data_IF_194142704401
#
_entry.id   IF_194142704401
#
_cell.length_a   1.000
_cell.length_b   1.000
_cell.length_c   1.000
_cell.angle_alpha   90.00
_cell.angle_beta   90.00
_cell.angle_gamma   90.00
#
_symmetry.space_group_name_H-M   'P 1'
#
loop_
_entity.id
_entity.type
_entity.pdbx_description
1 polymer ?
#
# COMPACT_ATOMS: atom_id res chain seq x y z
N UNK A 1 1.74 17.06 27.34
CA UNK A 1 0.38 16.69 27.35
C UNK A 1 -0.10 16.02 28.19
N UNK A 2 -1.45 16.24 29.13
CA UNK A 2 -1.78 15.08 30.36
C UNK A 2 -1.99 14.18 30.34
N UNK A 3 -1.63 12.87 31.17
CA UNK A 3 -1.79 11.97 30.90
C UNK A 3 -3.09 11.19 30.15
N UNK A 4 -3.94 11.95 31.26
CA UNK A 4 -5.44 11.75 30.97
C UNK A 4 -6.20 12.12 30.04
N UNK A 5 -5.77 13.28 28.87
CA UNK A 5 -6.05 13.35 27.75
C UNK A 5 -5.50 12.33 27.02
N UNK A 6 -4.57 11.86 27.24
CA UNK A 6 -3.61 10.96 25.96
C UNK A 6 -4.41 9.66 25.90
N UNK A 7 -5.34 9.26 27.53
CA UNK A 7 -6.21 8.19 27.48
C UNK A 7 -7.76 8.16 27.30
N UNK A 8 -7.73 9.79 26.78
CA UNK A 8 -9.36 9.92 26.65
C UNK A 8 -10.08 9.25 25.55
N UNK A 9 -11.06 8.44 25.55
CA UNK A 9 -11.86 7.37 24.82
C UNK A 9 -11.42 6.09 24.94
N UNK A 10 -10.53 5.59 25.76
CA UNK A 10 -10.08 4.36 26.13
C UNK A 10 -11.32 3.93 27.21
N UNK A 11 -11.50 2.46 26.89
CA UNK A 11 -12.01 1.66 27.80
C UNK A 11 -11.76 0.78 28.54
N UNK A 12 -12.08 0.09 30.04
CA UNK A 12 -11.27 -0.85 30.49
C UNK A 12 -9.84 -1.18 30.88
N UNK A 13 -10.13 0.83 31.32
CA UNK A 13 -8.46 0.60 31.66
C UNK A 13 -8.28 0.40 32.99
N UNK A 14 -7.03 -0.62 33.75
CA UNK A 14 -6.44 -0.13 35.25
C UNK A 14 -5.16 0.14 35.13
N UNK A 15 -5.76 0.86 35.99
CA UNK A 15 -4.51 1.63 36.36
C UNK A 15 -3.50 1.45 38.10
N UNK A 16 -2.99 1.96 37.93
CA UNK A 16 -1.89 1.63 39.35
C UNK A 16 -1.19 2.91 39.04
N UNK A 17 -0.93 3.58 40.31
CA UNK A 17 -0.09 5.01 40.14
C UNK A 17 -0.48 6.52 40.18
N UNK A 18 0.34 7.56 39.37
CA UNK A 18 -0.15 8.71 39.50
C UNK A 18 -0.77 8.87 38.16
N UNK A 19 -2.04 9.54 37.93
CA UNK A 19 -2.75 9.18 36.63
C UNK A 19 -2.75 11.25 36.01
N UNK A 20 -2.38 12.16 37.30
CA UNK A 20 -2.07 13.82 36.72
C UNK A 20 -0.98 14.03 36.34
N UNK A 21 -0.13 13.07 35.43
CA UNK A 21 0.86 13.03 35.24
C UNK A 21 1.48 14.66 33.55
N UNK A 22 1.80 15.19 33.38
CA UNK A 22 2.62 15.50 32.05
C UNK A 22 3.34 14.76 31.17
N UNK A 23 2.86 14.08 30.37
CA UNK A 23 3.73 13.35 29.37
C UNK A 23 4.38 14.00 28.22
N UNK A 24 5.55 14.29 27.85
CA UNK A 24 6.37 14.53 27.13
C UNK A 24 6.47 13.88 25.53
N UNK A 25 6.27 12.71 25.44
CA UNK A 25 6.35 11.98 24.59
C UNK A 25 5.41 10.70 24.78
N UNK A 26 5.15 9.56 23.59
CA UNK A 26 4.52 8.68 23.52
C UNK A 26 5.51 7.46 22.71
N UNK A 27 6.53 6.42 22.81
CA UNK A 27 6.69 5.72 22.19
C UNK A 27 6.66 4.03 22.86
N UNK A 28 6.70 3.52 21.72
CA UNK A 28 6.56 1.96 21.26
C UNK A 28 7.72 0.82 21.02
N UNK A 29 9.15 1.61 21.02
CA UNK A 29 9.78 1.20 20.60
C UNK A 29 11.21 1.93 21.95
N UNK A 30 11.25 1.33 23.25
CA UNK A 30 12.11 0.63 24.13
C UNK A 30 13.41 1.76 24.41
N UNK A 31 14.01 1.62 22.98
CA UNK A 31 15.31 2.23 22.76
C UNK A 31 15.36 3.64 22.36
N UNK A 32 14.05 4.45 22.04
CA UNK A 32 13.67 5.39 21.76
C UNK A 32 13.12 6.48 23.23
N UNK A 33 12.73 5.78 23.46
CA UNK A 33 12.09 5.66 25.44
C UNK A 33 13.06 7.40 25.81
N UNK A 34 12.72 8.36 26.22
CA UNK A 34 13.57 10.03 26.87
C UNK A 34 12.76 9.88 28.42
N UNK A 35 13.40 10.26 29.35
CA UNK A 35 13.24 10.58 30.42
C UNK A 35 11.65 11.52 30.78
N UNK A 36 10.30 10.27 31.32
CA UNK A 36 9.32 10.98 31.15
C UNK A 36 8.56 10.67 30.55
N UNK A 37 8.92 10.11 29.69
CA UNK A 37 8.04 9.13 28.66
C UNK A 37 6.58 8.41 29.16
N UNK A 38 5.71 7.78 28.32
CA UNK A 38 5.12 7.04 28.07
C UNK A 38 5.08 6.00 27.09
N UNK A 39 5.97 4.73 27.72
CA UNK A 39 5.79 3.36 27.06
C UNK A 39 5.11 2.64 26.35
N UNK A 40 4.62 2.42 25.42
CA UNK A 40 3.15 1.47 25.15
C UNK A 40 3.94 0.14 24.59
N UNK A 41 3.46 -1.13 25.12
CA UNK A 41 4.34 -2.16 24.95
C UNK A 41 3.03 -3.10 24.19
N UNK A 42 3.24 -3.29 23.21
CA UNK A 42 2.32 -3.97 22.02
C UNK A 42 3.38 -5.38 21.81
N UNK A 43 2.02 -6.34 21.66
CA UNK A 43 2.34 -7.94 21.26
C UNK A 43 2.65 -8.07 19.46
N UNK A 44 3.60 -8.14 19.51
CA UNK A 44 3.95 -8.07 17.96
C UNK A 44 3.98 -9.41 17.55
N UNK A 45 4.58 -9.46 16.32
CA UNK A 45 4.43 -10.80 15.34
C UNK A 45 5.68 -11.98 15.62
N UNK A 46 6.77 -11.15 16.24
CA UNK A 46 7.62 -11.82 16.73
C UNK A 46 8.37 -11.87 17.84
N UNK A 47 8.57 -10.51 18.60
CA UNK A 47 8.74 -9.86 20.06
C UNK A 47 7.44 -9.50 20.36
N UNK A 48 7.42 -9.97 21.94
CA UNK A 48 6.44 -9.48 22.70
C UNK A 48 7.09 -8.38 23.34
N UNK A 49 6.25 -7.02 22.93
CA UNK A 49 6.48 -5.75 23.62
C UNK A 49 7.11 -5.63 25.26
N UNK A 50 6.19 -6.75 26.05
CA UNK A 50 6.56 -6.58 27.52
C UNK A 50 7.73 -7.02 27.79
N UNK A 51 8.15 -7.98 26.93
CA UNK A 51 9.45 -7.98 27.58
C UNK A 51 10.80 -6.62 27.36
N UNK A 52 10.26 -6.08 26.70
CA UNK A 52 10.99 -4.65 26.75
C UNK A 52 10.54 -3.47 27.99
N UNK A 53 9.79 -4.25 28.88
CA UNK A 53 9.10 -2.77 30.16
C UNK A 53 10.79 -2.69 30.73
N UNK A 54 11.47 -3.51 31.27
CA UNK A 54 12.52 -2.96 32.19
C UNK A 54 13.33 -2.04 31.75
N UNK A 55 13.59 -1.85 30.12
CA UNK A 55 14.71 -1.40 29.19
C UNK A 55 13.65 -0.29 29.34
N UNK A 56 12.63 -0.02 28.45
CA UNK A 56 11.76 1.36 28.82
C UNK A 56 11.51 2.05 30.43
N UNK A 57 11.88 1.22 31.46
CA UNK A 57 12.07 2.06 32.85
C UNK A 57 13.06 2.50 33.24
N UNK A 58 14.19 1.74 32.58
CA UNK A 58 15.81 1.84 32.62
C UNK A 58 15.92 3.12 31.97
N UNK A 59 15.77 3.34 30.80
CA UNK A 59 15.55 4.34 29.95
C UNK A 59 14.31 5.74 30.41
N UNK A 60 13.79 5.72 32.04
CA UNK A 60 13.16 6.73 31.91
C UNK A 60 11.61 6.85 31.67
N UNK A 61 11.08 5.76 30.96
CA UNK A 61 9.80 5.98 30.98
C UNK A 61 8.84 6.46 32.17
N UNK A 62 7.96 7.35 32.65
CA UNK A 62 7.22 6.87 33.93
C UNK A 62 5.53 6.51 33.69
N UNK A 63 5.53 6.25 32.39
CA UNK A 63 4.05 5.46 32.64
C UNK A 63 4.48 4.63 31.22
N UNK A 64 4.05 3.78 31.49
CA UNK A 64 3.67 2.49 31.03
C UNK A 64 2.12 1.74 30.70
N UNK A 65 2.24 1.10 29.55
CA UNK A 65 0.75 0.45 28.83
C UNK A 65 1.20 -0.40 28.51
N UNK A 66 0.00 -1.88 29.32
CA UNK A 66 0.72 -2.92 28.95
C UNK A 66 -0.68 -3.34 28.61
N UNK A 67 -0.63 -5.09 27.98
CA UNK A 67 -1.28 -6.08 27.84
C UNK A 67 -1.90 -6.04 29.11
N UNK A 68 -3.81 -6.31 29.68
CA UNK A 68 -3.80 -6.61 30.66
C UNK A 68 -3.46 -8.54 31.38
N UNK A 69 -3.32 -8.96 30.57
CA UNK A 69 -2.91 -10.52 30.27
C UNK A 69 -1.28 -10.15 31.06
N UNK A 70 -0.70 -9.15 30.65
CA UNK A 70 0.82 -9.13 31.09
C UNK A 70 1.48 -9.81 32.78
N UNK A 71 2.30 -10.76 32.81
CA UNK A 71 2.93 -11.34 33.94
C UNK A 71 2.85 -10.89 34.93
N UNK A 72 2.10 -11.15 35.90
CA UNK A 72 2.22 -10.39 37.56
C UNK A 72 3.72 -10.05 38.14
N UNK A 73 4.45 -11.11 37.37
CA UNK A 73 6.10 -10.78 37.85
C UNK A 73 6.59 -9.72 37.47
N UNK A 74 6.41 -9.13 36.19
CA UNK A 74 6.85 -8.17 35.96
C UNK A 74 6.24 -7.06 36.17
N UNK A 75 4.77 -6.91 36.50
CA UNK A 75 4.12 -5.94 37.12
C UNK A 75 4.48 -5.85 38.56
N UNK A 76 4.79 -6.89 39.18
CA UNK A 76 5.46 -6.71 40.64
C UNK A 76 6.73 -5.74 40.72
N UNK A 77 7.60 -5.70 39.86
CA UNK A 77 9.11 -5.26 39.49
C UNK A 77 8.83 -3.88 39.20
N UNK A 78 7.59 -3.19 38.71
CA UNK A 78 7.76 -1.83 38.56
C UNK A 78 7.91 -1.37 39.44
N UNK A 79 9.04 -0.07 39.56
CA UNK A 79 9.14 0.74 40.64
C UNK A 79 8.36 1.61 41.24
N UNK A 80 8.23 2.02 42.37
CA UNK A 80 7.85 3.26 42.78
C UNK A 80 7.42 4.30 41.95
N UNK A 81 6.90 5.11 41.77
CA UNK A 81 6.77 6.17 40.68
C UNK A 81 6.69 6.28 39.43
N UNK A 82 6.23 5.04 39.09
CA UNK A 82 5.85 4.78 37.32
C UNK A 82 4.64 4.24 37.19
N UNK A 83 3.84 4.90 36.95
CA UNK A 83 2.20 4.07 36.62
C UNK A 83 2.28 3.39 35.58
N UNK A 84 1.88 2.23 36.08
CA UNK A 84 1.18 1.08 34.76
C UNK A 84 -0.25 1.13 34.29
N UNK A 85 -0.75 0.82 33.07
CA UNK A 85 -1.79 1.40 32.71
C UNK A 85 -2.17 0.02 32.04
N UNK A 86 -3.05 -1.63 32.26
CA UNK A 86 -3.16 -2.16 31.80
C UNK A 86 -4.86 -1.97 31.46
N UNK A 87 -4.71 -2.66 29.32
CA UNK A 87 -5.70 -2.64 29.02
C UNK A 87 -5.96 -3.97 27.67
N UNK A 88 -6.64 -4.41 27.65
CA UNK A 88 -7.08 -5.85 26.99
C UNK A 88 -6.60 -5.71 25.37
N UNK A 89 -6.87 -4.35 24.72
CA UNK A 89 -5.83 -4.50 22.86
C UNK A 89 -4.86 -3.05 23.00
N UNK A 90 -3.83 -3.32 23.41
CA UNK A 90 -2.59 -2.28 23.24
C UNK A 90 -2.34 -1.57 22.07
N UNK A 91 -2.63 -2.75 20.94
CA UNK A 91 -2.91 -1.99 19.64
C UNK A 91 -3.63 -0.64 19.53
N UNK A 92 -5.07 -0.82 19.74
CA UNK A 92 -6.13 -0.09 19.46
C UNK A 92 -5.50 1.08 20.90
N UNK A 93 -5.18 0.76 21.85
CA UNK A 93 -4.53 1.75 23.05
C UNK A 93 -3.94 2.58 22.54
N UNK A 94 -2.33 2.08 21.39
CA UNK A 94 -1.59 3.10 20.71
C UNK A 94 -2.05 3.68 19.78
N UNK A 95 -3.42 3.43 19.08
CA UNK A 95 -3.73 4.32 18.12
C UNK A 95 -4.85 5.19 18.59
N UNK A 96 -5.08 5.04 19.66
CA UNK A 96 -6.00 6.18 20.35
C UNK A 96 -5.42 7.43 21.12
N UNK A 97 -4.06 6.81 21.60
CA UNK A 97 -3.29 7.54 22.43
C UNK A 97 -2.50 8.15 21.86
N UNK A 98 -1.83 7.49 20.44
CA UNK A 98 -0.82 8.54 19.42
C UNK A 98 -2.50 9.44 18.92
N UNK A 99 -3.27 9.07 18.43
CA UNK A 99 -4.40 10.18 18.08
C UNK A 99 -4.60 11.39 18.99
N UNK A 100 -4.75 11.23 20.02
CA UNK A 100 -4.82 12.06 21.13
C UNK A 100 -3.46 12.91 21.43
N UNK A 101 -2.05 12.50 21.30
CA UNK A 101 -1.24 13.12 21.90
C UNK A 101 -1.03 14.30 20.52
N UNK A 102 -0.96 13.84 19.24
CA UNK A 102 -1.01 14.56 18.32
C UNK A 102 -2.04 15.56 18.43
N UNK A 103 -3.16 15.14 19.17
CA UNK A 103 -4.44 16.54 18.94
C UNK A 103 -5.17 15.70 17.59
N UNK A 104 -5.36 15.02 17.51
CA UNK A 104 -6.36 14.30 16.29
C UNK A 104 -5.89 14.99 14.89
N UNK A 105 -4.91 14.92 14.55
CA UNK A 105 -4.57 15.64 13.01
C UNK A 105 -5.21 15.13 12.15
N UNK A 106 -5.83 14.12 12.23
CA UNK A 106 -6.53 13.62 10.56
C UNK A 106 -7.70 14.76 10.51
N UNK A 107 -8.00 15.36 11.31
CA UNK A 107 -9.24 16.34 11.54
C UNK A 107 -8.80 17.67 11.18
N UNK A 108 -7.87 17.84 11.21
CA UNK A 108 -7.48 18.94 10.18
C UNK A 108 -7.44 19.41 8.99
N UNK A 109 -7.29 18.08 7.88
CA UNK A 109 -7.10 18.41 6.39
C UNK A 109 -8.37 17.20 6.11
N UNK A 110 -8.76 17.09 4.76
CA UNK A 110 -9.48 16.01 4.44
C UNK A 110 -8.53 14.52 4.03
N UNK A 111 -8.86 13.37 4.76
CA UNK A 111 -8.63 11.88 4.70
C UNK A 111 -8.96 11.32 3.76
N UNK A 112 -8.41 10.83 3.01
CA UNK A 112 -8.87 9.88 1.79
C UNK A 112 -8.26 8.50 2.54
N UNK A 113 -8.57 7.42 2.14
CA UNK A 113 -8.37 5.96 2.54
C UNK A 113 -8.49 5.12 1.55
N UNK A 114 -7.59 4.28 0.74
CA UNK A 114 -7.84 3.79 -0.57
C UNK A 114 -7.22 2.14 -0.27
N UNK A 115 -8.42 1.77 -0.16
CA UNK A 115 -8.47 -0.04 0.14
C UNK A 115 -8.60 -1.04 -1.24
N UNK A 116 -7.79 -2.19 -1.09
CA UNK A 116 -8.63 -3.32 -1.98
C UNK A 116 -7.33 -4.29 -2.08
N UNK A 117 -7.47 -4.99 -2.82
CA UNK A 117 -6.19 -5.80 -3.42
C UNK A 117 -5.42 -5.28 -4.22
N UNK A 118 -5.33 -5.08 -5.29
CA UNK A 118 -4.62 -4.55 -6.51
C UNK A 118 -5.03 -2.96 -6.30
N UNK A 119 -4.47 -2.01 -6.98
CA UNK A 119 -4.88 -0.57 -7.44
C UNK A 119 -4.60 0.73 -6.43
N UNK A 120 -4.30 0.25 -5.02
CA UNK A 120 -3.89 1.17 -4.06
C UNK A 120 -3.21 1.96 -4.98
N UNK A 121 -1.93 2.51 -4.86
CA UNK A 121 -0.31 2.94 -5.25
C UNK A 121 -1.23 3.74 -6.29
N UNK A 122 -1.11 3.12 -7.49
CA UNK A 122 -1.93 3.66 -8.80
C UNK A 122 -2.74 4.79 -8.28
N UNK A 123 -4.23 4.37 -8.27
CA UNK A 123 -4.96 5.12 -7.08
C UNK A 123 -4.82 6.30 -6.44
N UNK A 124 -4.00 6.21 -5.32
CA UNK A 124 -3.51 7.52 -4.63
C UNK A 124 -2.45 8.10 -5.27
N UNK A 125 -1.62 7.66 -6.44
CA UNK A 125 -0.62 8.53 -7.47
C UNK A 125 -1.44 9.31 -8.12
N UNK A 126 -1.99 9.11 -8.80
CA UNK A 126 -3.57 9.65 -9.70
C UNK A 126 -4.05 10.61 -9.07
N UNK A 127 -4.57 10.43 -8.06
CA UNK A 127 -5.38 11.54 -6.71
C UNK A 127 -4.37 12.86 -6.60
N UNK A 128 -3.34 12.37 -6.33
CA UNK A 128 -2.22 13.51 -5.85
C UNK A 128 -1.43 14.35 -7.04
N UNK A 129 -1.60 13.51 -8.46
CA UNK A 129 -1.51 14.14 -9.23
C UNK A 129 -2.74 15.63 -9.64
N UNK A 130 -3.70 14.57 -9.48
CA UNK A 130 -4.97 15.85 -9.77
C UNK A 130 -4.83 16.77 -8.74
N UNK A 131 -4.89 16.11 -7.82
CA UNK A 131 -4.92 17.45 -6.56
C UNK A 131 -4.09 18.79 -6.63
N UNK A 132 -2.70 18.56 -7.22
CA UNK A 132 -1.11 18.73 -7.17
C UNK A 132 -1.58 20.13 -8.16
N UNK A 133 -2.00 19.12 -9.91
CA UNK A 133 -2.78 20.21 -10.69
C UNK A 133 -4.04 21.31 -10.45
N UNK A 134 -4.81 20.61 -9.43
CA UNK A 134 -5.36 21.93 -9.18
C UNK A 134 -4.79 22.74 -8.23
N UNK A 135 -4.29 22.87 -7.92
CA UNK A 135 -3.56 23.57 -6.57
C UNK A 135 -3.52 23.16 -5.41
N UNK A 136 -3.83 22.12 -5.00
CA UNK A 136 -4.11 21.85 -3.36
C UNK A 136 -2.99 21.33 -2.68
N UNK A 137 -2.60 21.36 -2.16
CA UNK A 137 -1.42 20.93 -1.46
C UNK A 137 -1.55 19.72 -0.56
N UNK A 138 -0.95 18.41 -0.97
CA UNK A 138 -1.33 16.80 -0.76
C UNK A 138 -0.30 16.30 -0.16
N UNK A 139 -0.89 15.67 0.84
CA UNK A 139 -0.11 14.83 2.10
C UNK A 139 0.03 13.28 0.89
N UNK A 140 0.89 12.45 0.87
CA UNK A 140 0.45 11.08 0.41
C UNK A 140 1.16 9.71 1.30
N UNK A 141 0.27 8.89 1.84
CA UNK A 141 1.20 7.75 2.83
C UNK A 141 0.79 6.75 2.38
N UNK A 142 1.76 6.12 1.54
CA UNK A 142 1.63 4.30 0.55
C UNK A 142 3.17 4.05 0.36
N UNK A 143 3.16 3.17 -0.53
CA UNK A 143 3.93 1.90 -0.43
C UNK A 143 5.27 1.97 -1.11
N UNK A 144 5.05 3.47 -1.96
CA UNK A 144 6.46 4.02 -2.40
C UNK A 144 7.12 4.93 -1.64
N UNK A 145 6.61 5.70 -0.95
CA UNK A 145 7.20 7.04 -0.51
C UNK A 145 6.02 7.54 1.00
N UNK A 146 6.32 8.34 1.29
CA UNK A 146 5.63 9.21 2.17
C UNK A 146 6.14 10.58 1.65
N UNK A 147 4.68 11.55 1.27
CA UNK A 147 4.86 12.98 0.94
C UNK A 147 4.34 14.06 1.58
N UNK A 148 4.85 15.18 2.06
CA UNK A 148 3.81 16.30 2.47
C UNK A 148 4.11 17.26 1.47
N UNK A 149 3.14 17.78 1.05
CA UNK A 149 3.13 18.33 -0.41
C UNK A 149 4.33 17.50 -1.29
N UNK A 150 5.03 18.81 -1.67
CA UNK A 150 6.13 18.37 -2.57
C UNK A 150 7.06 17.61 -1.91
N UNK A 151 7.23 17.72 -1.02
CA UNK A 151 8.27 17.13 -0.05
C UNK A 151 8.31 15.62 0.27
N UNK A 152 9.46 15.13 -0.18
CA UNK A 152 9.25 13.52 -0.12
C UNK A 152 9.93 13.45 1.44
N UNK A 153 9.33 13.17 2.75
CA UNK A 153 9.67 12.60 4.09
C UNK A 153 11.09 11.45 3.66
N UNK A 154 10.35 10.64 3.50
CA UNK A 154 10.81 9.28 3.60
C UNK A 154 10.55 8.25 2.36
N UNK A 155 11.30 7.29 1.78
CA UNK A 155 11.16 6.02 1.57
C UNK A 155 10.20 5.12 2.51
N UNK A 156 9.05 3.96 2.07
CA UNK A 156 8.04 3.74 2.95
C UNK A 156 8.69 2.23 3.19
N UNK A 157 8.63 2.00 4.48
CA UNK A 157 8.61 0.48 4.97
C UNK A 157 7.61 -0.55 4.46
N UNK A 158 6.35 0.06 5.04
CA UNK A 158 5.16 -1.34 4.71
C UNK A 158 4.22 0.14 4.19
N UNK A 159 3.11 -0.22 3.42
CA UNK A 159 1.72 0.14 2.78
C UNK A 159 1.03 1.57 3.73
N UNK A 160 0.97 0.72 5.18
CA UNK A 160 0.43 1.60 6.15
C UNK A 160 1.32 1.69 7.38
N UNK A 161 1.98 3.06 7.71
CA UNK A 161 2.69 2.94 8.65
C UNK A 161 2.41 2.34 10.27
N UNK A 162 2.11 1.97 11.18
CA UNK A 162 2.22 1.81 12.46
C UNK A 162 1.73 3.34 13.25
N UNK A 163 0.92 2.76 13.92
CA UNK A 163 -0.39 4.22 14.81
C UNK A 163 0.35 5.13 15.03
N UNK A 164 1.41 4.85 16.11
CA UNK A 164 2.57 6.07 16.33
C UNK A 164 3.05 7.04 15.31
N UNK A 165 3.52 6.68 14.73
CA UNK A 165 4.12 6.86 13.62
C UNK A 165 2.77 7.46 12.16
N UNK A 166 2.23 6.51 11.53
CA UNK A 166 1.56 7.40 11.70
C UNK A 166 0.46 8.78 11.52
N UNK A 167 0.24 9.05 13.16
CA UNK A 167 0.10 10.32 13.52
C UNK A 167 1.06 11.40 13.68
N UNK A 168 2.29 11.04 13.95
CA UNK A 168 3.09 12.17 13.84
C UNK A 168 3.64 12.19 12.34
N UNK A 169 3.40 11.69 11.10
CA UNK A 169 3.37 11.58 10.09
C UNK A 169 2.24 13.16 9.59
N UNK A 170 1.09 12.40 10.01
CA UNK A 170 -0.60 13.35 9.96
C UNK A 170 0.08 14.65 10.75
N UNK A 171 0.55 14.79 11.64
CA UNK A 171 1.01 16.13 12.82
C UNK A 171 1.25 17.17 11.40
N UNK A 172 2.81 16.33 11.16
CA UNK A 172 3.21 17.12 10.63
C UNK A 172 3.05 17.80 8.97
N UNK A 173 2.14 16.65 8.36
CA UNK A 173 1.19 17.18 7.52
C UNK A 173 0.44 18.79 7.22
N UNK A 174 -0.09 18.27 9.06
CA UNK A 174 -1.18 19.79 9.14
C UNK A 174 -0.15 20.57 9.47
N UNK A 175 1.21 20.57 10.14
CA UNK A 175 1.81 21.89 10.20
C UNK A 175 2.31 22.11 8.76
N UNK A 176 2.34 21.50 8.16
CA UNK A 176 3.03 21.75 6.38
C UNK A 176 1.82 22.57 6.09
N UNK A 177 0.75 22.41 6.41
CA UNK A 177 -0.41 23.04 5.57
C UNK A 177 -1.05 22.32 4.82
N UNK A 178 -1.03 21.11 4.27
CA UNK A 178 -1.60 19.75 3.48
C UNK A 178 -3.19 20.10 3.75
N UNK A 179 -4.04 20.14 2.84
CA UNK A 179 -5.64 20.35 2.71
C UNK A 179 -6.28 19.10 2.47
N UNK A 180 -5.46 18.11 1.64
CA UNK A 180 -5.87 16.55 1.56
C UNK A 180 -4.60 16.00 1.79
N UNK A 181 -4.76 14.68 2.53
CA UNK A 181 -4.05 13.79 2.42
C UNK A 181 -4.63 12.09 2.20
N UNK A 182 -3.67 11.78 1.32
CA UNK A 182 -4.21 10.68 0.96
C UNK A 182 -3.44 9.25 1.10
N UNK A 183 -3.96 8.17 1.71
CA UNK A 183 -2.96 6.96 1.85
C UNK A 183 -3.49 5.47 1.62
N UNK A 184 -3.09 4.86 1.37
CA UNK A 184 -3.30 3.59 1.03
C UNK A 184 -3.39 2.65 2.77
N UNK A 185 -4.82 2.41 2.57
CA UNK A 185 -5.01 1.35 3.56
C UNK A 185 -5.02 -0.31 3.77
N UNK A 186 -4.09 -0.52 4.14
CA UNK A 186 -3.77 -2.10 4.08
C UNK A 186 -5.15 -2.97 5.12
N UNK A 187 -5.62 -4.02 4.92
CA UNK A 187 -6.24 -5.43 5.28
C UNK A 187 -5.89 -5.41 6.62
N UNK A 188 -3.56 -5.72 6.94
CA UNK A 188 -3.42 -5.73 7.79
C UNK A 188 -3.56 -4.59 9.08
N UNK A 189 -3.61 -3.10 8.36
CA UNK A 189 -3.15 -2.40 8.87
C UNK A 189 -4.60 -1.49 9.85
N UNK A 190 -6.26 -2.07 8.82
CA UNK A 190 -7.06 -2.37 9.91
C UNK A 190 -7.92 -3.48 10.64
N UNK A 191 -6.77 -4.35 10.59
CA UNK A 191 -6.87 -5.85 11.39
C UNK A 191 -6.36 -5.51 12.04
N UNK A 192 -5.07 -4.72 12.52
CA UNK A 192 -4.05 -4.26 13.36
C UNK A 192 -4.22 -3.17 13.82
N UNK A 193 -5.57 -2.39 14.09
CA UNK A 193 -5.93 -1.18 14.39
C UNK A 193 -4.98 0.01 14.18
N UNK A 194 -4.19 -0.27 13.04
CA UNK A 194 -2.73 0.96 12.56
C UNK A 194 -4.08 2.31 12.02
N UNK A 195 -4.80 2.43 11.84
CA UNK A 195 -5.66 3.56 11.44
C UNK A 195 -6.94 4.13 12.31
N UNK A 196 -7.07 3.41 13.60
CA UNK A 196 -8.03 3.24 14.55
C UNK A 196 -7.92 4.50 15.18
N UNK A 197 -9.15 5.46 15.64
CA UNK A 197 -9.04 7.01 15.89
C UNK A 197 -9.19 7.96 14.79
N UNK A 198 -8.13 7.05 13.89
CA UNK A 198 -8.64 8.37 12.18
C UNK A 198 -9.86 8.79 11.38
N UNK A 199 -9.88 10.34 11.39
CA UNK A 199 -11.24 10.71 10.70
C UNK A 199 -11.25 10.72 9.19
N UNK A 200 -11.21 9.42 8.71
CA UNK A 200 -11.76 9.28 7.04
C UNK A 200 -12.98 10.29 6.08
N UNK A 201 -12.92 11.07 5.73
CA UNK A 201 -13.56 11.82 4.55
C UNK A 201 -14.37 10.84 3.86
N UNK A 202 -13.35 10.32 3.14
CA UNK A 202 -13.75 8.93 1.80
C UNK A 202 -12.68 7.80 2.33
N UNK A 203 -13.55 6.66 1.66
CA UNK A 203 -12.75 5.38 1.80
C UNK A 203 -13.03 4.95 0.30
N UNK A 204 -12.09 4.71 0.16
CA UNK A 204 -12.21 3.47 -1.61
C UNK A 204 -11.98 2.11 -1.41
N UNK A 205 -12.87 1.48 -2.32
CA UNK A 205 -12.75 0.43 -2.55
C UNK A 205 -12.49 -0.08 -3.92
N UNK A 206 -11.13 -0.59 -4.42
CA UNK A 206 -10.65 -0.41 -5.57
C UNK A 206 -10.96 -1.87 -6.48
N UNK A 207 -10.75 -3.03 -5.83
CA UNK A 207 -11.11 -4.36 -5.79
C UNK A 207 -10.75 -5.16 -4.80
N UNK A 208 -11.25 -6.81 -4.69
CA UNK A 208 -10.82 -7.78 -4.01
C UNK A 208 -10.47 -9.26 -4.85
N UNK A 209 -9.49 -9.42 -4.79
CA UNK A 209 -9.45 -11.18 -5.24
C UNK A 209 -8.44 -11.82 -4.21
N UNK A 210 -7.85 -12.92 -4.53
CA UNK A 210 -7.23 -13.98 -3.64
C UNK A 210 -6.00 -13.43 -3.67
N UNK A 211 -5.38 -13.03 -2.47
CA UNK A 211 -3.86 -12.48 -1.69
C UNK A 211 -3.85 -12.64 -0.27
N UNK A 212 -2.37 -12.87 0.35
CA UNK A 212 -2.10 -12.64 1.93
C UNK A 212 -3.19 -13.52 2.22
N UNK A 213 -3.61 -14.68 1.83
CA UNK A 213 -4.08 -15.82 2.36
C UNK A 213 -2.83 -16.24 3.39
N UNK A 214 -2.42 -16.20 4.68
CA UNK A 214 -1.62 -16.87 4.76
C UNK A 214 -1.74 -16.78 6.28
N UNK A 215 -1.34 -17.78 7.62
CA UNK A 215 -1.46 -18.23 9.12
C UNK A 215 -0.81 -17.05 9.50
N UNK A 216 -0.06 -16.03 8.81
CA UNK A 216 0.84 -14.92 9.83
C UNK A 216 -0.03 -13.34 8.66
N UNK A 217 -1.01 -13.11 8.26
CA UNK A 217 -1.95 -12.24 7.87
C UNK A 217 -2.93 -12.58 8.01
N UNK A 218 -4.08 -13.09 6.94
CA UNK A 218 -5.56 -13.64 7.08
C UNK A 218 -5.58 -15.26 6.66
N UNK A 219 -5.75 -16.04 8.11
CA UNK A 219 -6.39 -17.30 7.97
C UNK A 219 -7.59 -17.28 6.85
N UNK A 220 -7.81 -16.77 5.87
CA UNK A 220 -8.85 -17.06 4.82
C UNK A 220 -9.71 -15.67 4.04
N UNK A 221 -10.59 -15.82 3.19
CA UNK A 221 -10.79 -14.84 2.15
C UNK A 221 -12.15 -13.91 2.83
N UNK A 222 -12.53 -14.50 4.02
CA UNK A 222 -13.65 -14.26 4.68
C UNK A 222 -12.63 -13.13 5.63
N UNK A 223 -11.79 -13.02 6.72
CA UNK A 223 -11.03 -12.52 7.70
C UNK A 223 -10.49 -11.38 6.78
N UNK A 224 -9.84 -11.40 5.19
CA UNK A 224 -9.28 -10.71 4.55
C UNK A 224 -10.23 -9.66 4.21
N UNK A 225 -12.05 -10.37 3.64
CA UNK A 225 -12.27 -8.81 3.38
C UNK A 225 -12.87 -8.33 4.34
N UNK A 226 -13.56 -8.72 5.72
CA UNK A 226 -13.81 -8.29 6.44
C UNK A 226 -12.83 -7.07 7.03
N UNK A 227 -11.60 -7.64 6.95
CA UNK A 227 -10.58 -6.73 7.55
C UNK A 227 -10.78 -5.70 6.34
N UNK A 228 -10.98 -5.41 5.71
CA UNK A 228 -11.29 -4.44 4.32
C UNK A 228 -12.10 -3.27 5.05
N UNK A 229 -13.00 -3.61 4.96
CA UNK A 229 -14.39 -3.47 5.17
C UNK A 229 -14.55 -2.69 6.99
N UNK A 230 -13.84 -2.36 7.44
CA UNK A 230 -13.72 -1.96 8.55
C UNK A 230 -13.27 -0.28 8.05
N UNK A 231 -12.76 -0.27 7.16
CA UNK A 231 -12.67 1.36 6.21
C UNK A 231 -13.84 1.87 6.72
N UNK A 232 -14.92 1.25 5.68
CA UNK A 232 -16.03 1.78 5.56
C UNK A 232 -17.00 1.96 6.92
N UNK A 233 -16.65 1.50 7.92
CA UNK A 233 -17.13 1.73 9.72
C UNK A 233 -16.47 3.57 10.11
N UNK A 234 -15.63 3.56 9.24
CA UNK A 234 -14.80 4.84 10.09
C UNK A 234 -14.67 6.17 8.62
N UNK A 235 -15.51 5.95 7.70
CA UNK A 235 -14.97 6.61 6.57
C UNK A 235 -16.56 7.37 6.75
N UNK A 236 -17.07 8.70 5.97
CA UNK A 236 -18.57 9.37 5.95
C UNK A 236 -19.04 9.09 4.33
N UNK A 237 -17.83 8.89 3.63
CA UNK A 237 -18.18 8.75 2.52
C UNK A 237 -17.66 7.19 1.19
N UNK A 238 -18.05 6.57 0.80
CA UNK A 238 -16.94 5.51 -0.05
C UNK A 238 -17.69 5.62 -1.71
N UNK A 239 -16.21 4.94 -2.29
CA UNK A 239 -16.71 4.75 -3.43
C UNK A 239 -15.91 3.59 -3.84
N UNK A 240 -17.37 2.58 -4.42
CA UNK A 240 -16.79 1.08 -4.61
C UNK A 240 -16.99 0.84 -5.95
N UNK A 241 -16.33 0.01 -6.57
CA UNK A 241 -16.00 -0.82 -8.13
C UNK A 241 -17.17 -1.84 -7.60
N UNK A 242 -18.10 -1.74 -9.25
CA UNK A 242 -19.26 -2.79 -8.98
C UNK A 242 -18.79 -3.58 -9.69
N UNK A 243 -17.45 -3.64 -10.69
CA UNK A 243 -17.41 -4.70 -11.40
C UNK A 243 -16.60 -5.55 -10.95
N UNK A 244 -16.44 -5.97 -9.30
CA UNK A 244 -15.97 -7.10 -8.72
C UNK A 244 -16.62 -7.78 -8.40
N UNK A 245 -16.38 -9.04 -8.30
CA UNK A 245 -17.64 -10.48 -8.20
C UNK A 245 -18.20 -10.14 -6.58
N UNK A 246 -17.48 -9.58 -5.63
CA UNK A 246 -17.63 -9.44 -4.27
C UNK A 246 -18.82 -7.80 -4.17
N UNK A 247 -18.57 -7.20 -5.30
CA UNK A 247 -19.38 -6.03 -4.88
C UNK A 247 -20.72 -6.01 -4.37
N UNK A 248 -21.68 -6.77 -4.29
CA UNK A 248 -22.80 -6.81 -4.28
C UNK A 248 -22.72 -6.88 -2.80
N UNK A 249 -21.84 -8.01 -1.88
CA UNK A 249 -21.48 -8.32 -0.60
C UNK A 249 -20.48 -6.63 -0.29
N UNK A 250 -19.95 -6.08 -0.65
CA UNK A 250 -19.27 -5.38 -0.31
C UNK A 250 -20.26 -3.94 0.01
N UNK A 251 -21.26 -3.43 -1.15
CA UNK A 251 -22.36 -2.72 -0.52
C UNK A 251 -23.02 -2.95 0.30
N UNK A 252 -23.47 -4.13 0.24
CA UNK A 252 -24.80 -4.96 1.58
C UNK A 252 -23.63 -4.37 2.66
N UNK A 253 -22.54 -4.51 2.76
CA UNK A 253 -21.89 -4.53 4.35
C UNK A 253 -21.62 -3.14 5.06
N UNK A 254 -21.53 -1.85 4.02
CA UNK A 254 -21.78 -0.61 3.99
C UNK A 254 -23.11 -0.13 4.58
N UNK A 255 -23.19 0.20 5.68
CA UNK A 255 -24.46 0.84 6.76
C UNK A 255 -24.22 2.24 7.04
N UNK A 256 -23.44 2.81 7.64
CA UNK A 256 -23.17 4.00 7.84
C UNK A 256 -22.58 5.04 7.36
N UNK A 257 -22.39 4.85 5.86
CA UNK A 257 -21.32 6.25 4.94
C UNK A 257 -22.58 6.29 3.79
N UNK A 258 -22.50 7.78 3.22
CA UNK A 258 -22.40 7.52 1.77
C UNK A 258 -22.10 6.79 0.60
N UNK A 259 -22.85 5.90 0.16
CA UNK A 259 -21.91 5.14 -1.17
C UNK A 259 -22.39 5.80 -2.53
N UNK A 260 -21.02 5.74 -3.15
CA UNK A 260 -20.88 6.20 -4.62
C UNK A 260 -20.53 4.71 -5.53
N UNK A 261 -20.90 4.46 -6.49
CA UNK A 261 -20.16 3.45 -7.45
C UNK A 261 -19.57 3.90 -9.04
N UNK A 262 -18.61 3.09 -9.25
CA UNK A 262 -17.90 3.14 -10.62
C UNK A 262 -17.64 1.83 -10.95
N UNK A 263 -17.58 1.71 -12.08
CA UNK A 263 -17.48 0.78 -13.23
C UNK A 263 -17.25 1.03 -14.50
N UNK A 264 -17.07 -0.29 -15.39
CA UNK A 264 -17.12 -0.35 -16.67
C UNK A 264 -18.50 -1.17 -16.91
N UNK A 265 -18.43 -2.02 -16.64
CA UNK A 265 -19.58 -3.61 -16.91
C UNK A 265 -20.69 -3.43 -16.61
N UNK A 266 -20.72 -2.58 -15.29
CA UNK A 266 -21.83 -2.26 -14.56
C UNK A 266 -22.29 -1.35 -14.73
N UNK A 267 -23.65 -1.20 -14.16
CA UNK A 267 -24.52 0.27 -14.24
C UNK A 267 -23.77 0.76 -12.45
N UNK A 268 -22.92 2.10 -12.53
CA UNK A 268 -22.67 2.78 -11.78
C UNK A 268 -22.59 4.11 -11.40
N UNK A 269 -22.58 5.00 -10.57
CA UNK A 269 -22.94 6.29 -10.90
C UNK A 269 -21.78 6.97 -11.59
N UNK A 270 -20.71 6.60 -12.24
CA UNK A 270 -19.16 7.08 -13.11
C UNK A 270 -19.06 5.70 -13.73
N UNK A 271 -19.64 5.68 -14.95
CA UNK A 271 -19.07 4.69 -16.17
C UNK A 271 -18.35 5.09 -17.05
N UNK A 272 -17.17 3.96 -17.32
CA UNK A 272 -16.72 4.41 -18.46
C UNK A 272 -16.97 3.87 -19.47
N UNK A 273 -16.97 4.45 -20.78
CA UNK A 273 -17.16 3.54 -21.97
C UNK A 273 -16.27 4.20 -23.18
N UNK A 274 -16.71 3.47 -24.29
CA UNK A 274 -15.84 3.81 -25.68
C UNK A 274 -14.43 3.64 -25.49
N UNK A 275 -13.54 2.30 -25.04
CA UNK A 275 -12.90 2.35 -23.67
C UNK A 275 -11.84 1.60 -25.56
N UNK A 276 -10.62 2.55 -25.91
CA UNK A 276 -9.40 1.89 -26.32
C UNK A 276 -8.08 2.58 -25.62
N UNK A 277 -7.11 0.78 -25.63
CA UNK A 277 -6.09 0.45 -24.78
C UNK A 277 -5.21 0.80 -26.01
N UNK A 278 -3.77 1.06 -25.70
CA UNK A 278 -2.77 1.27 -26.68
C UNK A 278 -1.30 0.62 -26.15
N UNK A 279 -0.45 0.46 -26.63
CA UNK A 279 0.63 0.74 -25.73
C UNK A 279 1.27 1.53 -24.87
N UNK A 280 0.68 2.42 -24.74
CA UNK A 280 1.18 3.73 -24.09
C UNK A 280 0.40 4.23 -23.54
N UNK A 281 -1.27 4.21 -23.63
CA UNK A 281 -2.24 5.28 -22.89
C UNK A 281 -3.64 4.40 -22.74
N UNK A 282 -4.34 4.32 -22.29
CA UNK A 282 -5.32 3.95 -22.46
C UNK A 282 -6.23 5.22 -22.20
N UNK A 283 -7.71 5.51 -23.18
CA UNK A 283 -8.20 6.38 -23.24
C UNK A 283 -9.80 5.78 -23.04
N UNK A 284 -11.22 6.70 -22.51
CA UNK A 284 -12.58 6.23 -22.72
C UNK A 284 -13.24 7.66 -22.53
N UNK A 285 -14.63 7.57 -22.61
CA UNK A 285 -15.52 8.47 -22.33
C UNK A 285 -16.02 8.26 -20.75
N UNK A 286 -16.42 8.88 -20.33
CA UNK A 286 -16.54 9.40 -19.07
C UNK A 286 -17.58 10.67 -18.61
N UNK A 287 -18.61 10.38 -18.24
CA UNK A 287 -19.73 11.81 -17.28
C UNK A 287 -18.54 12.58 -16.46
N UNK A 288 -17.69 14.05 -16.87
CA UNK A 288 -17.40 14.30 -15.81
C UNK A 288 -18.46 15.95 -15.91
N UNK A 289 -18.74 16.59 -14.51
CA UNK A 289 -19.97 17.63 -14.52
C UNK A 289 -21.35 17.24 -15.02
N UNK A 290 -21.53 17.56 -16.56
CA UNK A 290 -22.97 17.17 -16.99
C UNK A 290 -22.45 17.16 -18.45
N UNK A 291 -21.65 16.83 -18.88
CA UNK A 291 -21.00 15.91 -20.09
C UNK A 291 -20.16 15.02 -19.82
N UNK A 292 -20.27 13.73 -21.13
CA UNK A 292 -19.48 13.15 -21.34
C UNK A 292 -17.98 13.45 -22.27
N UNK A 293 -16.78 13.08 -21.35
CA UNK A 293 -15.64 13.76 -21.96
C UNK A 293 -14.70 12.21 -21.98
N UNK A 294 -13.86 12.89 -22.91
CA UNK A 294 -12.72 11.56 -23.41
C UNK A 294 -12.09 11.99 -22.53
N UNK A 295 -11.45 11.06 -21.52
CA UNK A 295 -10.42 11.07 -20.82
C UNK A 295 -8.93 10.09 -20.95
N UNK A 296 -7.66 10.64 -21.39
CA UNK A 296 -6.56 9.72 -21.21
C UNK A 296 -6.04 9.58 -20.44
N UNK A 297 -5.07 8.35 -19.87
CA UNK A 297 -4.66 8.22 -18.85
C UNK A 297 -3.20 7.71 -19.64
N UNK A 298 -1.88 8.06 -18.82
CA UNK A 298 -1.03 7.99 -19.43
C UNK A 298 0.22 6.34 -19.07
N UNK A 299 -1.19 5.90 -18.68
CA UNK A 299 -0.67 4.20 -18.02
C UNK A 299 -1.65 3.03 -18.94
N UNK A 300 -1.34 2.07 -19.56
CA UNK A 300 -1.74 1.91 -20.38
C UNK A 300 -2.56 0.18 -19.61
N UNK A 301 -3.31 -0.27 -20.34
CA UNK A 301 -3.88 -1.35 -19.89
C UNK A 301 -5.67 -1.30 -18.97
N UNK A 302 -6.85 -2.36 -19.12
CA UNK A 302 -7.75 -1.80 -18.84
C UNK A 302 -7.87 -1.65 -17.56
N UNK A 303 -6.94 -2.04 -16.21
CA UNK A 303 -6.93 -1.51 -14.93
C UNK A 303 -7.19 -0.04 -14.54
N UNK A 304 -5.87 0.62 -15.27
CA UNK A 304 -5.67 1.86 -15.32
C UNK A 304 -6.78 2.43 -15.06
N UNK A 305 -8.03 1.99 -16.06
CA UNK A 305 -9.27 3.02 -16.06
C UNK A 305 -10.63 2.74 -14.79
N UNK A 306 -10.04 1.59 -14.13
CA UNK A 306 -10.95 1.70 -12.99
C UNK A 306 -9.74 2.17 -12.30
N UNK A 307 -8.89 2.53 -11.91
CA UNK A 307 -7.79 3.13 -10.98
C UNK A 307 -8.24 4.61 -11.21
N UNK A 308 -8.26 4.67 -12.43
CA UNK A 308 -8.83 6.64 -12.92
C UNK A 308 -10.06 6.71 -12.68
N UNK A 309 -11.09 6.08 -12.87
CA UNK A 309 -12.55 6.50 -11.95
C UNK A 309 -12.37 6.02 -10.97
N UNK A 310 -11.98 5.64 -9.70
CA UNK A 310 -11.44 5.86 -8.67
C UNK A 310 -11.14 7.36 -8.22
N UNK A 311 -10.31 7.84 -8.86
CA UNK A 311 -9.49 8.91 -8.75
C UNK A 311 -10.17 9.86 -8.97
N UNK A 312 -10.74 9.98 -10.25
CA UNK A 312 -12.35 11.28 -10.90
C UNK A 312 -13.17 11.24 -9.74
N UNK A 313 -13.53 9.99 -9.23
CA UNK A 313 -14.63 10.03 -8.19
C UNK A 313 -14.31 10.91 -6.88
N UNK A 314 -12.80 10.61 -6.22
CA UNK A 314 -12.59 11.42 -5.26
C UNK A 314 -12.21 12.77 -5.59
N UNK A 315 -11.44 12.92 -6.55
CA UNK A 315 -10.97 14.51 -6.86
C UNK A 315 -12.12 15.30 -7.39
N UNK A 316 -13.29 14.75 -8.07
CA UNK A 316 -14.41 15.29 -8.18
C UNK A 316 -15.46 15.94 -6.86
N UNK A 317 -15.32 15.11 -6.33
CA UNK A 317 -16.23 15.15 -4.68
C UNK A 317 -15.26 16.67 -4.09
N UNK A 318 -13.99 16.21 -4.14
CA UNK A 318 -13.37 17.68 -3.70
C UNK A 318 -12.69 18.41 -4.80
N UNK A 319 -13.64 18.65 -5.17
CA UNK A 319 -13.70 20.12 -6.12
C UNK A 319 -12.69 20.17 -7.39
N UNK A 320 -12.71 18.79 -7.85
CA UNK A 320 -11.35 19.25 -8.75
C UNK A 320 -11.94 19.42 -10.14
N UNK A 321 -11.61 20.47 -11.44
CA UNK A 321 -11.88 20.72 -12.68
C UNK A 321 -11.62 19.39 -13.20
N UNK A 322 -13.22 18.91 -14.52
CA UNK A 322 -12.51 18.68 -15.65
C UNK A 322 -11.42 18.92 -15.96
N UNK A 323 -10.80 19.86 -16.55
CA UNK A 323 -9.68 20.15 -17.51
C UNK A 323 -8.54 19.86 -16.69
N UNK A 324 -8.51 19.75 -15.15
CA UNK A 324 -7.07 19.48 -14.26
C UNK A 324 -7.02 17.78 -13.79
N UNK A 325 -8.30 17.50 -14.53
CA UNK A 325 -8.37 15.72 -13.83
C UNK A 325 -7.97 15.14 -15.09
N UNK A 326 -8.14 15.76 -16.24
CA UNK A 326 -7.67 15.12 -17.76
C UNK A 326 -6.27 15.20 -17.86
N UNK A 327 -5.72 17.01 -17.61
CA UNK A 327 -4.54 17.27 -17.67
C UNK A 327 -3.61 16.30 -16.89
N UNK A 328 -4.09 16.10 -15.39
CA UNK A 328 -2.87 15.11 -14.92
C UNK A 328 -2.93 13.83 -15.15
N UNK A 329 -4.12 13.26 -15.06
CA UNK A 329 -4.39 12.05 -15.93
C UNK A 329 -3.39 11.26 -17.35
N UNK A 330 -3.15 12.16 -17.95
CA UNK A 330 -2.88 11.92 -19.35
C UNK A 330 -1.00 12.08 -18.81
N UNK A 331 -0.69 12.65 -18.23
CA UNK A 331 0.56 12.98 -17.56
C UNK A 331 1.41 12.12 -16.88
N UNK A 332 0.26 11.36 -16.05
CA UNK A 332 0.62 10.35 -14.53
C UNK A 332 1.45 9.62 -14.84
N UNK A 333 2.64 9.56 -14.39
CA UNK A 333 3.50 8.03 -14.11
C UNK A 333 3.46 7.98 -12.31
N UNK A 334 3.26 6.73 -12.73
CA UNK A 334 3.72 5.61 -10.90
C UNK A 334 4.91 5.25 -11.26
N UNK A 335 5.58 5.31 -10.22
CA UNK A 335 6.99 4.77 -10.07
C UNK A 335 6.46 2.93 -9.94
N UNK A 336 7.05 2.26 -10.89
CA UNK A 336 7.03 0.92 -11.26
C UNK A 336 5.78 0.15 -10.86
N UNK A 337 4.82 0.89 -11.48
CA UNK A 337 3.60 0.20 -11.91
C UNK A 337 2.97 1.08 -13.13
N UNK A 338 3.86 -0.39 -13.80
CA UNK A 338 3.30 0.04 -15.58
C UNK A 338 3.73 1.04 -16.22
N UNK A 339 4.89 1.64 -15.45
CA UNK A 339 6.00 2.58 -15.51
C UNK A 339 6.71 2.36 -17.10
N UNK A 340 5.77 3.08 -18.21
CA UNK A 340 6.84 3.27 -19.69
C UNK A 340 8.48 4.21 -19.28
N UNK A 341 9.22 3.38 -19.66
CA UNK A 341 10.80 3.97 -20.05
C UNK A 341 10.94 4.96 -21.22
N UNK A 342 11.00 5.97 -21.04
CA UNK A 342 11.34 6.98 -22.53
C UNK A 342 13.04 6.44 -22.87
N UNK A 343 13.24 6.20 -23.79
CA UNK A 343 14.12 5.79 -24.94
C UNK A 343 14.38 6.04 -26.00
N UNK A 344 15.35 6.29 -26.52
CA UNK A 344 15.96 6.97 -27.87
C UNK A 344 15.64 5.99 -28.99
N UNK A 345 15.70 4.48 -28.41
CA UNK A 345 15.47 3.18 -29.61
C UNK A 345 14.11 3.09 -29.99
N UNK A 346 13.14 3.92 -29.49
CA UNK A 346 11.40 3.93 -30.20
C UNK A 346 11.05 2.22 -29.65
N UNK A 347 11.63 1.95 -28.28
CA UNK A 347 11.00 0.49 -27.65
C UNK A 347 10.36 0.82 -26.89
N UNK A 348 8.96 -0.25 -26.63
CA UNK A 348 7.80 -0.11 -25.26
C UNK A 348 8.48 -1.05 -24.35
N UNK A 349 8.90 -0.30 -23.41
CA UNK A 349 9.53 -0.87 -21.83
C UNK A 349 8.89 -0.24 -20.91
N UNK A 350 8.22 -1.77 -20.75
CA UNK A 350 7.52 -1.34 -19.06
C UNK A 350 8.18 -1.99 -17.82
N UNK A 351 8.18 -1.16 -16.73
CA UNK A 351 8.76 -1.40 -15.11
C UNK A 351 7.57 -1.63 -14.16
N UNK A 352 7.41 -3.05 -13.65
CA UNK A 352 6.10 -3.02 -12.80
C UNK A 352 6.82 -3.74 -11.56
N UNK A 353 5.97 -3.75 -10.74
CA UNK A 353 5.79 -4.63 -8.93
C UNK A 353 5.35 -5.78 -9.21
N UNK A 354 5.16 -6.49 -10.21
CA UNK A 354 4.83 -7.78 -10.60
C UNK A 354 5.15 -8.85 -9.90
N UNK A 355 5.10 -8.97 -8.45
CA UNK A 355 6.01 -10.07 -8.28
C UNK A 355 5.52 -11.33 -7.48
N UNK A 356 4.24 -11.64 -7.64
CA UNK A 356 3.60 -12.49 -7.34
C UNK A 356 2.87 -13.51 -8.58
N UNK A 357 2.44 -14.82 -8.43
CA UNK A 357 1.77 -15.14 -9.50
C UNK A 357 0.17 -14.69 -10.34
N UNK A 358 -0.76 -14.13 -9.18
CA UNK A 358 -1.61 -13.47 -10.30
C UNK A 358 -0.71 -12.13 -10.26
N UNK A 359 -0.47 -11.17 -9.83
CA UNK A 359 -0.06 -9.80 -10.33
C UNK A 359 1.39 -10.03 -11.86
N UNK A 360 1.90 -11.27 -11.81
CA UNK A 360 2.70 -11.37 -12.64
C UNK A 360 1.55 -11.93 -13.97
N UNK A 361 0.40 -12.58 -13.88
CA UNK A 361 -0.31 -13.26 -15.11
C UNK A 361 -0.84 -11.82 -15.18
N UNK A 362 -1.57 -10.98 -14.38
CA UNK A 362 -2.38 -10.00 -14.91
C UNK A 362 -2.04 -9.03 -15.70
N UNK A 363 -0.32 -8.79 -15.48
CA UNK A 363 0.47 -7.27 -16.38
C UNK A 363 0.37 -8.41 -17.70
N UNK A 364 0.71 -9.43 -17.59
CA UNK A 364 1.32 -10.23 -18.83
C UNK A 364 0.32 -10.13 -19.63
N UNK A 365 -0.70 -10.69 -19.31
CA UNK A 365 -2.25 -10.81 -19.96
C UNK A 365 -2.94 -9.85 -20.33
N UNK A 366 -2.99 -8.49 -19.28
CA UNK A 366 -2.94 -6.87 -19.91
C UNK A 366 -2.14 -6.35 -20.97
N UNK A 367 -0.62 -6.70 -21.32
CA UNK A 367 0.02 -6.32 -22.13
C UNK A 367 -0.28 -6.56 -23.34
N UNK A 368 -0.30 -8.44 -23.37
CA UNK A 368 -0.57 -8.97 -24.37
C UNK A 368 -2.11 -8.75 -25.21
N UNK A 369 -3.04 -8.29 -24.40
CA UNK A 369 -4.12 -8.02 -25.13
C UNK A 369 -4.20 -6.95 -26.15
N UNK A 370 -2.96 -5.77 -25.89
CA UNK A 370 -3.01 -4.83 -26.84
C UNK A 370 -1.55 -4.79 -27.38
N UNK A 371 -0.97 -5.54 -27.65
CA UNK A 371 0.73 -6.17 -28.07
C UNK A 371 0.36 -6.20 -29.35
N UNK A 372 1.06 -5.71 -30.48
CA UNK A 372 1.10 -5.77 -31.85
C UNK A 372 2.02 -6.61 -31.94
N UNK A 373 3.73 -6.75 -31.32
CA UNK A 373 4.50 -7.90 -31.63
C UNK A 373 4.60 -8.75 -30.65
N UNK A 374 5.80 -9.10 -29.49
CA UNK A 374 5.96 -10.02 -28.71
C UNK A 374 6.29 -9.63 -27.63
N UNK A 375 5.48 -9.85 -26.39
CA UNK A 375 5.86 -9.53 -24.94
C UNK A 375 7.12 -10.35 -24.29
N UNK A 376 7.89 -9.40 -24.38
CA UNK A 376 9.62 -10.41 -23.78
C UNK A 376 9.25 -10.10 -22.50
N UNK A 377 9.07 -11.04 -21.25
CA UNK A 377 9.11 -11.17 -19.54
C UNK A 377 10.34 -10.95 -19.08
N UNK A 378 10.46 -10.21 -18.70
CA UNK A 378 11.77 -10.28 -17.98
C UNK A 378 11.49 -10.39 -16.30
N UNK A 379 11.57 -11.39 -15.75
CA UNK A 379 11.64 -11.52 -14.04
C UNK A 379 12.40 -12.38 -13.40
N UNK A 380 12.62 -12.35 -11.76
CA UNK A 380 12.94 -12.98 -11.14
C UNK A 380 11.48 -13.29 -9.49
N UNK A 381 12.54 -14.45 -8.78
CA UNK A 381 11.86 -14.58 -7.32
C UNK A 381 12.81 -14.21 -6.51
N UNK A 382 11.98 -13.49 -4.98
CA UNK A 382 12.97 -13.17 -3.78
C UNK A 382 13.49 -14.49 -3.46
N UNK A 383 14.45 -14.31 -3.13
CA UNK A 383 15.07 -15.46 -1.72
C UNK A 383 14.18 -15.16 -0.27
N UNK A 384 14.62 -16.05 0.92
CA UNK A 384 13.67 -16.29 1.97
C UNK A 384 12.67 -16.09 2.24
N UNK A 385 11.73 -15.87 1.49
CA UNK A 385 10.05 -16.01 1.10
C UNK A 385 9.53 -17.33 -0.09
N UNK A 386 8.26 -17.43 0.20
CA UNK A 386 7.54 -18.46 0.04
C UNK A 386 8.31 -18.87 -1.89
N UNK A 387 8.61 -20.40 -1.70
CA UNK A 387 9.43 -20.67 -2.54
C UNK A 387 8.46 -21.68 -3.63
N UNK A 388 7.01 -22.03 -2.94
CA UNK A 388 6.11 -22.69 -3.72
C UNK A 388 5.73 -21.82 -4.66
N UNK A 389 5.83 -20.14 -5.09
CA UNK A 389 5.25 -19.57 -6.39
C UNK A 389 6.19 -19.33 -7.31
N UNK A 390 7.37 -20.01 -7.27
CA UNK A 390 8.73 -20.12 -8.34
C UNK A 390 8.08 -20.78 -9.78
N UNK A 391 7.94 -21.72 -9.15
CA UNK A 391 7.65 -23.07 -10.30
C UNK A 391 6.50 -22.20 -10.83
N UNK A 392 5.33 -21.78 -10.25
CA UNK A 392 3.91 -21.46 -10.83
C UNK A 392 3.86 -19.91 -11.42
N UNK A 393 5.20 -18.72 -11.07
CA UNK A 393 5.32 -17.74 -12.15
C UNK A 393 6.32 -18.39 -13.09
N UNK A 394 7.19 -19.00 -13.23
CA UNK A 394 7.59 -19.72 -14.43
C UNK A 394 6.91 -19.95 -15.01
N UNK A 395 6.04 -21.13 -14.92
CA UNK A 395 4.60 -21.25 -15.87
C UNK A 395 4.13 -20.87 -16.58
N UNK A 396 3.66 -19.51 -15.68
CA UNK A 396 2.42 -18.06 -15.99
C UNK A 396 3.40 -17.61 -17.34
N UNK A 397 4.39 -17.08 -17.21
CA UNK A 397 5.59 -16.52 -17.74
C UNK A 397 5.31 -17.34 -19.19
N UNK A 398 5.74 -18.35 -19.52
CA UNK A 398 5.63 -19.38 -20.74
C UNK A 398 4.64 -19.78 -21.06
N UNK A 399 3.40 -19.34 -20.40
CA UNK A 399 2.51 -19.65 -21.42
C UNK A 399 1.73 -17.94 -21.73
N UNK A 400 2.04 -17.05 -21.12
CA UNK A 400 1.58 -15.62 -21.15
C UNK A 400 2.59 -14.94 -22.57
N UNK A 401 3.71 -15.00 -21.69
CA UNK A 401 4.78 -14.50 -22.85
C UNK A 401 5.50 -14.79 -24.16
N UNK A 402 6.21 -14.37 -24.66
CA UNK A 402 6.25 -14.74 -26.13
C UNK A 402 7.37 -15.50 -26.07
N UNK A 403 8.50 -14.83 -24.91
CA UNK A 403 9.61 -14.88 -24.83
C UNK A 403 9.96 -14.34 -23.07
N UNK A 404 10.41 -15.37 -22.53
CA UNK A 404 10.70 -14.99 -21.11
C UNK A 404 12.23 -15.23 -20.84
N UNK A 405 12.81 -14.28 -20.12
CA UNK A 405 14.19 -14.11 -19.62
C UNK A 405 14.28 -14.28 -17.60
N UNK A 406 14.50 -15.40 -17.18
CA UNK A 406 14.43 -15.43 -16.16
C UNK A 406 15.80 -15.06 -15.16
N UNK A 407 15.45 -14.24 -14.47
CA UNK A 407 16.84 -13.66 -13.88
C UNK A 407 16.83 -13.45 -12.32
N UNK A 408 17.99 -12.92 -11.86
CA UNK A 408 17.73 -12.76 -10.20
C UNK A 408 17.09 -11.47 -9.76
N UNK A 409 16.23 -11.95 -8.59
CA UNK A 409 15.52 -10.19 -8.22
C UNK A 409 16.31 -10.32 -6.73
N UNK A 410 15.56 -10.04 -5.56
CA UNK A 410 16.69 -9.94 -4.19
C UNK A 410 16.55 -11.59 -3.91
N UNK A 411 17.50 -12.01 -3.74
CA UNK A 411 18.31 -12.90 -3.64
C UNK A 411 18.55 -13.29 -2.25
N UNK A 412 18.54 -12.38 -1.52
CA UNK A 412 18.75 -12.39 -0.13
C UNK A 412 19.81 -13.36 0.52
N UNK A 413 19.67 -13.92 1.21
CA UNK A 413 20.67 -15.42 2.04
C UNK A 413 20.87 -16.64 0.51
N UNK A 414 19.41 -16.75 0.09
CA UNK A 414 19.79 -18.15 -0.59
C UNK A 414 20.50 -17.67 -2.04
N UNK A 415 20.96 -18.55 -2.53
CA UNK A 415 21.99 -18.41 -3.81
C UNK A 415 20.91 -18.44 -4.85
N UNK A 416 21.07 -17.20 -5.53
CA UNK A 416 20.36 -16.77 -6.74
C UNK A 416 20.30 -17.72 -8.32
N UNK A 417 21.33 -18.84 -7.97
CA UNK A 417 21.38 -19.60 -9.36
C UNK A 417 20.10 -20.62 -8.96
N UNK A 418 20.12 -21.25 -7.82
CA UNK A 418 18.66 -22.17 -7.16
C UNK A 418 17.90 -21.49 -7.28
N UNK A 419 17.82 -19.81 -6.83
CA UNK A 419 16.08 -19.95 -7.31
C UNK A 419 15.99 -19.43 -9.19
N UNK A 420 16.46 -18.95 -10.08
CA UNK A 420 16.35 -19.19 -11.47
C UNK A 420 15.84 -20.31 -11.71
N UNK A 421 16.60 -21.70 -11.12
CA UNK A 421 16.63 -22.98 -11.57
C UNK A 421 15.24 -23.59 -11.22
N UNK A 422 14.83 -22.98 -10.04
CA UNK A 422 13.30 -23.28 -9.41
C UNK A 422 12.08 -22.99 -10.52
N UNK A 423 12.60 -21.95 -11.22
CA UNK A 423 11.46 -21.00 -11.77
C UNK A 423 11.57 -21.46 -12.77
N UNK A 424 12.93 -21.89 -13.70
CA UNK A 424 13.10 -22.33 -15.05
C UNK A 424 12.28 -23.89 -14.75
N UNK A 425 12.14 -25.21 -13.79
CA UNK A 425 10.99 -26.36 -13.50
C UNK A 425 10.16 -25.73 -14.08
N UNK A 426 9.80 -24.59 -13.71
CA UNK A 426 7.98 -24.64 -13.89
C UNK A 426 7.71 -24.16 -15.94
N UNK A 427 8.92 -23.23 -16.11
CA UNK A 427 8.62 -22.81 -17.86
C UNK A 427 8.77 -24.15 -18.40
N UNK A 428 9.37 -24.67 -18.14
CA UNK A 428 9.67 -26.63 -18.87
C UNK A 428 8.84 -27.03 -18.84
N UNK A 429 7.30 -26.69 -17.60
CA UNK A 429 6.22 -27.26 -18.11
C UNK A 429 5.21 -27.09 -19.27
N UNK A 430 5.66 -26.22 -20.00
CA UNK A 430 5.26 -24.71 -20.96
C UNK A 430 6.09 -24.78 -22.43
N UNK A 431 5.68 -24.73 -23.62
CA UNK A 431 5.94 -24.44 -25.03
C UNK A 431 6.58 -23.21 -25.15
N UNK A 432 6.77 -22.31 -24.00
CA UNK A 432 7.61 -21.13 -24.03
C UNK A 432 9.04 -20.97 -23.97
N UNK A 433 9.32 -20.14 -24.82
CA UNK A 433 10.63 -19.47 -25.40
C UNK A 433 10.86 -19.22 -24.17
N UNK A 434 12.53 -19.08 -23.67
CA UNK A 434 13.33 -18.65 -22.41
C UNK A 434 14.43 -18.67 -22.29
N UNK A 435 14.82 -17.93 -21.63
CA UNK A 435 16.62 -18.22 -21.10
C UNK A 435 16.48 -17.66 -19.52
N UNK A 436 18.09 -18.12 -18.84
CA UNK A 436 18.14 -18.15 -17.92
C UNK A 436 19.29 -17.09 -18.04
N UNK A 437 19.52 -15.59 -17.43
CA UNK A 437 20.78 -14.73 -16.91
C UNK A 437 20.48 -14.50 -15.58
N UNK A 438 20.84 -15.06 -15.04
CA UNK A 438 21.62 -14.83 -13.32
C UNK A 438 21.36 -13.01 -12.77
N UNK A 439 22.12 -12.94 -13.94
CA UNK A 439 22.39 -10.97 -13.50
C UNK A 439 21.46 -10.24 -14.33
N UNK A 440 21.06 -9.32 -13.57
CA UNK A 440 19.42 -8.75 -14.11
C UNK A 440 20.38 -7.89 -15.07
N UNK A 441 20.86 -6.99 -14.46
CA UNK A 441 21.80 -6.10 -15.93
C UNK A 441 21.81 -6.62 -16.96
N UNK A 442 22.47 -8.05 -17.27
CA UNK A 442 22.77 -8.61 -18.68
C UNK A 442 21.24 -9.13 -19.56
N UNK A 443 20.50 -9.55 -18.05
CA UNK A 443 19.38 -9.96 -18.50
C UNK A 443 18.37 -9.15 -19.45
N UNK A 444 18.22 -7.65 -18.90
CA UNK A 444 18.05 -6.29 -19.30
C UNK A 444 18.40 -5.83 -20.48
N UNK A 445 19.58 -5.93 -20.67
CA UNK A 445 20.66 -5.79 -21.80
C UNK A 445 20.20 -6.60 -22.85
N UNK A 446 19.82 -7.97 -22.53
CA UNK A 446 19.70 -9.21 -23.44
C UNK A 446 18.06 -8.88 -24.19
N UNK A 447 16.97 -8.10 -23.95
CA UNK A 447 15.88 -8.25 -23.98
C UNK A 447 15.58 -6.96 -24.28
N UNK A 448 16.27 -5.76 -24.64
CA UNK A 448 17.06 -4.37 -24.96
C UNK A 448 17.32 -4.87 -26.73
N UNK A 449 18.38 -5.80 -26.32
CA UNK A 449 19.22 -6.27 -28.11
C UNK A 449 18.13 -7.19 -28.58
N UNK A 450 17.25 -7.86 -28.72
CA UNK A 450 16.70 -9.02 -28.85
C UNK A 450 15.05 -8.07 -29.62
N UNK A 451 14.44 -6.74 -28.96
CA UNK A 451 13.28 -6.68 -29.16
C UNK A 451 13.25 -5.79 -30.35
N UNK A 452 12.03 -5.51 -31.28
CA UNK A 452 11.75 -5.09 -32.06
C UNK A 452 10.75 -3.72 -31.59
N UNK A 453 10.48 -3.02 -32.82
CA UNK A 453 9.90 -1.52 -32.87
C UNK A 453 8.34 -2.12 -32.02
N UNK A 454 7.89 -3.00 -32.56
CA UNK A 454 6.10 -3.52 -31.91
C UNK A 454 6.49 -4.34 -30.67
N UNK A 455 7.61 -4.68 -30.24
CA UNK A 455 7.60 -5.52 -29.10
C UNK A 455 7.27 -4.89 -27.50
N UNK A 456 7.00 -5.41 -26.53
CA UNK A 456 6.53 -4.71 -25.33
C UNK A 456 7.72 -5.53 -24.57
N UNK A 457 8.78 -5.25 -23.68
CA UNK A 457 8.91 -5.23 -22.52
C UNK A 457 8.80 -5.27 -21.08
N UNK A 458 8.08 -6.09 -20.46
CA UNK A 458 8.04 -6.23 -18.95
C UNK A 458 9.09 -6.37 -18.34
N UNK A 459 9.20 -5.45 -17.36
CA UNK A 459 10.75 -5.38 -16.40
C UNK A 459 9.80 -5.91 -15.08
N UNK A 460 9.66 -7.00 -14.68
CA UNK A 460 8.88 -7.34 -13.42
C UNK A 460 9.42 -7.75 -12.27
N UNK A 461 8.74 -7.18 -10.99
CA UNK A 461 9.27 -7.71 -9.84
C UNK A 461 10.10 -6.65 -9.03
N UNK A 462 11.15 -6.20 -9.46
CA UNK A 462 11.50 -4.67 -8.82
C UNK A 462 10.71 -3.50 -8.88
N UNK A 463 10.37 -3.38 -9.74
CA UNK A 463 9.44 -2.01 -9.65
C UNK A 463 9.80 -0.76 -9.25
N UNK A 464 9.02 0.17 -8.18
CA UNK A 464 10.38 1.59 -8.15
C UNK A 464 11.31 1.02 -6.78
N UNK A 465 11.76 -0.23 -6.36
CA UNK A 465 12.77 -0.42 -5.61
C UNK A 465 14.43 -0.68 -6.92
N UNK A 466 15.32 0.87 -6.42
CA UNK A 466 16.43 0.51 -7.12
C UNK A 466 17.49 -0.01 -6.61
N UNK A 467 18.15 -1.11 -6.15
CA UNK A 467 18.36 -1.82 -5.58
C UNK A 467 18.06 -3.40 -5.63
N UNK A 468 19.43 -4.34 -5.51
CA UNK A 468 19.16 -5.68 -5.41
C UNK A 468 19.35 -5.90 -3.66
N UNK A 469 18.97 -6.77 -3.07
CA UNK A 469 19.00 -7.27 -1.28
C UNK A 469 20.03 -8.64 -1.52
N UNK A 470 21.47 -8.80 -1.44
CA UNK A 470 22.30 -9.59 -1.00
C UNK A 470 22.94 -9.50 0.09
N UNK A 471 22.66 -10.86 0.86
CA UNK A 471 23.20 -11.13 1.88
C UNK A 471 23.12 -9.96 2.90
N UNK A 472 21.86 -8.86 2.62
CA UNK A 472 21.20 -8.32 3.70
C UNK A 472 22.03 -7.02 3.56
N UNK A 473 22.53 -6.53 2.47
CA UNK A 473 23.19 -5.26 2.04
C UNK A 473 21.94 -5.32 0.63
N UNK A 474 22.06 -4.07 0.56
CA UNK A 474 21.15 -3.26 -0.23
C UNK A 474 22.30 -2.88 -1.75
N UNK A 475 22.32 -3.49 -2.72
CA UNK A 475 23.28 -3.26 -4.06
C UNK A 475 22.44 -2.44 -4.64
N UNK A 476 22.71 -0.82 -5.27
CA UNK A 476 22.11 -0.49 -6.22
C UNK A 476 22.39 -1.03 -7.50
N UNK A 477 21.44 -0.70 -8.40
CA UNK A 477 21.25 -1.29 -10.00
C UNK A 477 20.91 -0.54 -10.90
#
# INVERSE_FOLDING_TARGET
MKLKSILAGLENLKAKGEIELDIPNIENDSRKVQPGDMFIAIKGFKNDGTEYIKDAIANGARVILAPDDTDKEIIKQIPEGVTIILHPDTRYALAICSCNFYENPSSKFKLVGVTGTKGKTTTTYMMREILKKQGIKTGLVGTIAIYSGDKKLKDSDRTTPESLELQRMFAQMAEDGCEVVIMEVSSQSLKLSRVAGCNFDIGVFTNFSEDHISPKEHPDMEDYLNSKLKLFNICKKAFVNVDNIYASRILNSIKNCDVKTYGIDNAADLLARDITITNSYVDFMVKLETRNERVKVGIPGRFSVYNALAAISVCKKLGCSSENIKKALEEVRVPGRSELVDNKKGLTIMIDYAHSPESLQNILYAVKSYTRGRVISVFGCGGDRDTTKRAIMGEISGKAADYTIITSDNPRTENPEEIVKQVEEGIKRTKGKYVCIVDRKKAIEHAIKMANKNDIIVLAGKGHEPYQEINGEKNPF
#
